data_IF_005189554314
#
_entry.id   IF_005189554314
#
_cell.length_a   1.000
_cell.length_b   1.000
_cell.length_c   1.000
_cell.angle_alpha   90.00
_cell.angle_beta   90.00
_cell.angle_gamma   90.00
#
_symmetry.space_group_name_H-M   'P 1'
#
loop_
_entity.id
_entity.type
_entity.pdbx_description
1 polymer ?
#
# COMPACT_ATOMS: atom_id res chain seq x y z
N UNK A 1 36.02 -1.78 60.43
CA UNK A 1 35.55 -2.40 59.11
C UNK A 1 34.81 -0.93 58.89
N UNK A 2 35.00 -0.94 58.02
CA UNK A 2 34.30 0.43 56.56
C UNK A 2 33.41 -0.14 56.40
N UNK A 3 31.99 0.60 56.40
CA UNK A 3 31.12 0.27 55.36
C UNK A 3 31.51 1.12 54.31
N UNK A 4 31.72 1.29 53.54
CA UNK A 4 32.19 1.60 52.00
C UNK A 4 30.71 1.65 51.64
N UNK A 5 30.55 2.86 51.15
CA UNK A 5 28.77 3.52 50.63
C UNK A 5 28.44 3.09 49.02
N UNK A 6 27.78 1.90 49.54
CA UNK A 6 27.66 1.07 48.15
C UNK A 6 26.81 2.11 47.07
N UNK A 7 26.05 3.09 47.41
CA UNK A 7 24.97 3.95 46.98
C UNK A 7 25.54 4.59 46.06
N UNK A 8 27.50 5.16 45.82
CA UNK A 8 27.93 5.78 45.41
C UNK A 8 28.40 4.75 44.13
N UNK A 9 28.86 3.65 44.76
CA UNK A 9 29.25 2.60 42.82
C UNK A 9 28.15 2.79 42.27
N UNK A 10 27.24 2.85 42.30
CA UNK A 10 25.67 2.64 41.51
C UNK A 10 25.42 3.11 40.49
N UNK A 11 25.64 4.54 41.07
CA UNK A 11 25.54 5.43 40.30
C UNK A 11 26.97 6.31 39.38
N UNK A 12 27.77 5.85 39.90
CA UNK A 12 29.23 5.89 38.90
C UNK A 12 28.52 4.40 37.63
N UNK A 13 28.60 3.68 37.96
CA UNK A 13 28.50 2.53 37.06
C UNK A 13 27.26 2.70 35.86
N UNK A 14 26.13 3.65 36.44
CA UNK A 14 24.99 3.99 35.40
C UNK A 14 25.26 5.16 34.89
N UNK A 15 26.23 5.73 35.04
CA UNK A 15 26.59 7.23 34.36
C UNK A 15 27.67 6.49 33.49
N UNK A 16 28.38 5.13 32.99
CA UNK A 16 29.30 4.86 32.31
C UNK A 16 28.64 3.76 31.53
N UNK A 17 27.25 3.59 31.78
CA UNK A 17 26.34 2.68 30.95
C UNK A 17 25.78 3.01 29.82
N UNK A 18 25.35 4.61 30.40
CA UNK A 18 24.07 5.16 29.60
C UNK A 18 25.16 5.89 28.04
N UNK A 19 26.37 5.81 28.09
CA UNK A 19 27.26 5.87 26.65
C UNK A 19 27.06 4.86 25.87
N UNK A 20 27.13 3.53 26.33
CA UNK A 20 26.64 2.38 25.52
C UNK A 20 25.04 1.99 25.28
N UNK A 21 24.53 2.42 25.59
CA UNK A 21 22.88 2.81 25.60
C UNK A 21 22.37 3.63 24.71
N UNK A 22 23.24 4.35 23.58
CA UNK A 22 22.97 5.87 22.66
C UNK A 22 23.07 4.87 21.75
N UNK A 23 21.88 4.42 21.51
CA UNK A 23 21.74 3.38 19.93
C UNK A 23 21.63 4.72 18.99
N UNK A 24 21.80 4.76 18.02
CA UNK A 24 22.06 5.32 16.74
C UNK A 24 20.28 5.77 16.77
N UNK A 25 20.14 6.97 16.73
CA UNK A 25 18.69 7.15 16.19
C UNK A 25 18.43 7.14 14.72
N UNK A 26 17.87 5.49 14.86
CA UNK A 26 17.72 5.35 12.66
C UNK A 26 16.31 6.40 12.88
N UNK A 27 16.50 6.73 11.63
CA UNK A 27 15.81 7.18 10.44
C UNK A 27 14.74 6.36 10.23
N UNK A 28 13.35 6.34 9.88
CA UNK A 28 12.71 4.69 9.29
C UNK A 28 12.44 5.91 8.57
N UNK A 29 12.56 4.76 7.15
CA UNK A 29 11.46 4.92 5.43
C UNK A 29 10.13 4.49 5.62
N UNK A 30 9.20 4.79 5.39
CA UNK A 30 7.99 4.11 5.22
C UNK A 30 6.93 4.35 3.98
N UNK A 31 6.67 3.19 3.80
CA UNK A 31 5.66 3.63 2.69
C UNK A 31 4.06 2.79 2.71
N UNK A 32 2.88 3.55 1.98
CA UNK A 32 1.73 2.98 1.87
C UNK A 32 0.74 3.33 0.91
N UNK A 33 0.26 2.02 0.08
CA UNK A 33 -0.66 2.40 -1.26
C UNK A 33 -1.64 1.66 -1.23
N UNK A 34 -2.60 2.26 -1.53
CA UNK A 34 -4.02 1.57 -1.62
C UNK A 34 -4.55 1.65 -3.40
N UNK A 35 -5.33 0.97 -3.93
CA UNK A 35 -6.13 0.80 -4.86
C UNK A 35 -7.63 0.18 -5.05
N UNK A 36 -8.62 0.87 -4.83
CA UNK A 36 -9.82 0.67 -4.46
C UNK A 36 -10.71 0.60 -5.62
N UNK A 37 -11.37 -0.22 -6.03
CA UNK A 37 -12.03 -0.03 -7.32
C UNK A 37 -13.35 -0.89 -7.04
N UNK A 38 -14.51 -0.46 -7.58
CA UNK A 38 -15.67 -1.23 -8.03
C UNK A 38 -16.49 -1.02 -9.02
N UNK A 39 -17.43 -2.14 -9.51
CA UNK A 39 -17.82 -2.28 -10.93
C UNK A 39 -19.15 -3.19 -10.47
N UNK A 40 -19.90 -2.38 -11.51
CA UNK A 40 -21.26 -3.38 -11.75
C UNK A 40 -21.33 -3.44 -12.95
N UNK A 41 -22.14 -4.85 -13.01
CA UNK A 41 -22.54 -5.03 -14.46
C UNK A 41 -24.14 -5.39 -14.45
N UNK A 42 -24.41 -4.34 -16.19
CA UNK A 42 -25.98 -4.48 -15.99
C UNK A 42 -25.64 -5.45 -17.84
N UNK A 43 -27.06 -5.96 -17.57
CA UNK A 43 -26.90 -6.36 -19.29
C UNK A 43 -28.48 -6.50 -19.53
N UNK A 44 -28.78 -6.61 -20.88
CA UNK A 44 -30.16 -6.35 -21.31
C UNK A 44 -30.73 -7.43 -22.99
N UNK A 45 -31.60 -8.28 -22.58
CA UNK A 45 -31.33 -9.24 -24.10
C UNK A 45 -32.48 -8.68 -24.90
N UNK A 46 -31.90 -7.81 -26.56
CA UNK A 46 -32.86 -6.95 -27.09
C UNK A 46 -34.02 -8.09 -27.36
N UNK A 47 -33.88 -9.32 -27.72
CA UNK A 47 -35.07 -9.86 -28.43
C UNK A 47 -35.98 -11.05 -28.07
N UNK A 48 -35.55 -11.29 -26.54
CA UNK A 48 -36.59 -12.32 -25.82
C UNK A 48 -36.98 -12.21 -24.34
N UNK A 49 -37.57 -11.00 -24.38
CA UNK A 49 -38.30 -10.54 -23.63
C UNK A 49 -37.46 -10.27 -22.29
N UNK A 50 -36.00 -9.73 -22.39
CA UNK A 50 -34.88 -9.88 -21.72
C UNK A 50 -34.27 -11.27 -20.61
N UNK A 51 -34.51 -12.01 -21.26
CA UNK A 51 -34.10 -13.55 -20.56
C UNK A 51 -32.55 -13.67 -20.78
N UNK A 52 -32.05 -14.04 -20.20
CA UNK A 52 -30.41 -13.84 -19.34
C UNK A 52 -30.09 -15.54 -19.58
N UNK A 53 -30.26 -16.51 -19.83
CA UNK A 53 -30.18 -17.66 -19.62
C UNK A 53 -29.00 -18.17 -20.31
N UNK A 54 -28.78 -17.46 -21.63
CA UNK A 54 -27.39 -17.55 -22.15
C UNK A 54 -26.14 -16.32 -22.19
N UNK A 55 -26.23 -16.37 -20.93
CA UNK A 55 -25.37 -14.64 -20.77
C UNK A 55 -24.39 -15.28 -19.67
N UNK A 56 -23.57 -16.05 -19.96
CA UNK A 56 -22.41 -16.36 -19.20
C UNK A 56 -21.34 -15.09 -18.58
N UNK A 57 -21.12 -15.27 -17.49
CA UNK A 57 -20.46 -14.35 -17.02
C UNK A 57 -19.39 -14.78 -16.02
N UNK A 58 -17.51 -14.95 -16.04
CA UNK A 58 -17.32 -15.48 -15.48
C UNK A 58 -15.73 -14.60 -14.85
N UNK A 59 -15.52 -14.39 -14.06
CA UNK A 59 -14.52 -13.59 -13.51
C UNK A 59 -13.08 -15.21 -12.87
N UNK A 60 -11.59 -13.97 -12.76
CA UNK A 60 -10.83 -14.55 -12.45
C UNK A 60 -9.93 -13.19 -11.98
N UNK A 61 -9.33 -13.40 -10.38
CA UNK A 61 -8.33 -12.49 -9.86
C UNK A 61 -7.12 -13.22 -9.32
N UNK A 62 -6.13 -12.39 -9.70
CA UNK A 62 -4.44 -12.61 -9.27
C UNK A 62 -4.19 -12.04 -9.04
N UNK A 63 -3.33 -12.44 -8.00
CA UNK A 63 -2.35 -11.07 -7.21
C UNK A 63 -1.07 -12.06 -6.68
N UNK A 64 -0.15 -11.00 -6.78
CA UNK A 64 1.39 -11.23 -6.32
C UNK A 64 1.86 -10.22 -5.51
N UNK A 65 2.82 -10.76 -5.19
CA UNK A 65 3.78 -9.53 -5.15
C UNK A 65 5.54 -9.63 -4.77
N UNK A 66 6.51 -8.85 -4.66
CA UNK A 66 8.08 -8.97 -4.28
C UNK A 66 7.88 -7.99 -3.74
N UNK A 67 9.02 -8.07 -2.74
CA UNK A 67 8.84 -7.20 -1.60
C UNK A 67 10.73 -7.66 -1.08
N UNK A 68 11.44 -6.72 -1.04
CA UNK A 68 12.32 -6.90 -0.45
C UNK A 68 12.77 -6.09 0.71
N UNK A 69 12.04 -5.40 1.62
CA UNK A 69 11.58 -4.76 2.59
C UNK A 69 11.65 -5.89 3.92
N UNK A 70 12.29 -5.14 5.38
CA UNK A 70 11.98 -5.98 6.17
C UNK A 70 10.60 -5.68 6.65
N UNK A 71 9.64 -5.37 6.91
CA UNK A 71 8.55 -5.47 6.83
C UNK A 71 7.73 -4.83 6.34
N UNK A 72 7.25 -6.06 5.63
CA UNK A 72 6.17 -5.60 4.37
C UNK A 72 4.81 -6.54 5.07
N UNK A 73 3.60 -5.91 4.58
CA UNK A 73 2.25 -6.34 4.81
C UNK A 73 1.96 -5.75 3.05
N UNK A 74 0.44 -7.06 2.65
CA UNK A 74 0.23 -7.35 1.46
C UNK A 74 -1.35 -7.59 1.73
N UNK A 75 -2.48 -7.05 1.36
CA UNK A 75 -3.65 -7.56 1.47
C UNK A 75 -4.93 -7.20 0.17
N UNK A 76 -4.49 -8.19 -0.68
CA UNK A 76 -5.25 -8.22 -1.97
C UNK A 76 -6.70 -8.52 -0.99
N UNK A 77 -8.11 -8.16 -1.75
CA UNK A 77 -9.34 -8.64 -1.53
C UNK A 77 -9.98 -8.39 -2.34
N UNK A 78 -11.05 -9.29 -2.88
CA UNK A 78 -11.78 -9.21 -3.82
C UNK A 78 -13.24 -9.90 -3.62
N UNK A 79 -14.07 -9.32 -4.41
CA UNK A 79 -15.44 -9.94 -4.47
C UNK A 79 -15.90 -10.54 -5.49
N UNK A 80 -16.04 -12.09 -5.76
CA UNK A 80 -16.48 -12.79 -6.94
C UNK A 80 -17.58 -11.93 -7.04
N UNK A 81 -17.78 -12.07 -8.31
CA UNK A 81 -18.87 -12.33 -9.60
C UNK A 81 -20.66 -12.85 -9.14
N UNK A 82 -21.54 -11.91 -8.60
CA UNK A 82 -22.30 -12.83 -7.99
C UNK A 82 -23.96 -12.39 -8.47
N UNK A 83 -23.83 -11.66 -9.93
CA UNK A 83 -24.79 -11.66 -10.57
C UNK A 83 -25.03 -9.96 -10.87
N UNK A 84 -25.96 -9.94 -11.74
CA UNK A 84 -25.82 -8.33 -12.69
C UNK A 84 -26.70 -7.48 -11.51
N UNK A 85 -26.31 -5.80 -11.72
CA UNK A 85 -26.54 -5.19 -11.10
C UNK A 85 -26.75 -5.04 -9.88
N UNK A 86 -25.17 -5.86 -9.40
CA UNK A 86 -24.77 -5.95 -8.05
C UNK A 86 -23.24 -4.72 -7.89
N UNK A 87 -23.09 -4.18 -7.20
CA UNK A 87 -22.10 -3.79 -6.48
C UNK A 87 -20.57 -4.75 -6.32
N UNK A 88 -19.59 -4.52 -7.17
CA UNK A 88 -18.31 -5.94 -6.40
C UNK A 88 -17.40 -4.64 -6.20
N UNK A 89 -16.82 -5.36 -5.36
CA UNK A 89 -15.57 -4.49 -4.85
C UNK A 89 -14.29 -5.26 -4.85
N UNK A 90 -13.34 -4.47 -5.09
CA UNK A 90 -11.69 -4.71 -5.48
C UNK A 90 -10.77 -3.80 -4.56
N UNK A 91 -9.81 -4.46 -3.69
CA UNK A 91 -8.72 -3.86 -3.00
C UNK A 91 -7.40 -3.99 -2.76
N UNK A 92 -6.61 -3.09 -3.24
CA UNK A 92 -5.00 -3.88 -3.11
C UNK A 92 -4.28 -2.69 -2.31
N UNK A 93 -4.41 -3.46 -1.25
CA UNK A 93 -3.31 -2.62 0.33
C UNK A 93 -2.14 -3.02 0.16
N UNK A 94 -0.81 -2.21 0.44
CA UNK A 94 0.29 -2.39 0.53
C UNK A 94 1.09 -1.56 1.29
N UNK A 95 1.73 -2.11 2.06
CA UNK A 95 2.63 -1.21 2.67
C UNK A 95 4.32 -2.06 3.44
N UNK A 96 5.29 -1.05 3.57
CA UNK A 96 6.55 -1.37 3.75
C UNK A 96 6.99 -0.17 4.46
N UNK A 97 8.22 -0.59 5.31
CA UNK A 97 9.39 -0.08 6.36
C UNK A 97 10.46 -0.60 6.35
N UNK A 98 11.30 0.03 6.45
CA UNK A 98 12.72 -0.06 6.87
C UNK A 98 13.31 1.08 7.94
N UNK A 99 14.01 0.20 8.97
CA UNK A 99 14.64 1.21 10.06
C UNK A 99 16.25 1.37 9.40
N UNK A 100 16.93 0.99 8.34
CA UNK A 100 18.16 0.88 7.70
C UNK A 100 18.11 0.36 6.68
N UNK A 101 19.09 1.34 5.69
CA UNK A 101 19.64 0.42 4.19
C UNK A 101 18.52 0.80 2.86
N UNK A 102 18.55 0.32 2.26
CA UNK A 102 17.35 0.63 0.79
C UNK A 102 16.44 -0.70 0.67
N UNK A 103 15.41 -1.02 -0.15
CA UNK A 103 13.99 -1.64 -0.45
C UNK A 103 13.45 -1.29 -1.39
N UNK A 104 13.26 -1.90 -2.44
CA UNK A 104 12.26 -1.93 -3.31
C UNK A 104 11.43 -2.69 -3.28
N UNK A 105 10.06 -2.30 -3.46
CA UNK A 105 8.81 -3.66 -3.53
C UNK A 105 7.70 -3.16 -5.08
N UNK A 106 7.28 -4.07 -5.27
CA UNK A 106 6.22 -4.23 -6.10
C UNK A 106 5.00 -5.17 -5.83
N UNK A 107 3.62 -4.87 -5.45
CA UNK A 107 2.69 -5.39 -5.85
C UNK A 107 1.44 -5.35 -6.56
N UNK A 108 0.99 -6.36 -6.91
CA UNK A 108 0.09 -6.36 -8.06
C UNK A 108 -1.08 -6.99 -8.35
N UNK A 109 -2.44 -6.91 -8.51
CA UNK A 109 -3.09 -7.41 -8.79
C UNK A 109 -3.79 -7.31 -10.32
N UNK A 110 -4.99 -8.38 -10.50
CA UNK A 110 -4.98 -8.74 -11.87
C UNK A 110 -6.55 -9.27 -12.11
N UNK A 111 -7.67 -8.30 -12.57
CA UNK A 111 -8.92 -8.89 -12.74
C UNK A 111 -9.40 -8.83 -14.05
N UNK A 112 -9.41 -10.49 -14.51
CA UNK A 112 -10.11 -10.71 -15.63
C UNK A 112 -11.89 -10.62 -15.83
N UNK A 113 -12.54 -10.63 -16.16
CA UNK A 113 -14.37 -10.81 -16.62
C UNK A 113 -14.51 -11.03 -17.76
N UNK A 114 -14.70 -12.22 -18.13
CA UNK A 114 -14.90 -12.86 -19.38
C UNK A 114 -16.73 -12.96 -19.44
N UNK A 115 -16.84 -12.10 -20.41
CA UNK A 115 -18.87 -12.61 -20.93
C UNK A 115 -18.86 -13.38 -22.51
N UNK A 116 -19.67 -14.32 -22.33
CA UNK A 116 -19.58 -14.74 -23.71
C UNK A 116 -21.27 -15.53 -23.65
N UNK A 117 -21.83 -15.15 -24.76
CA UNK A 117 -23.15 -15.51 -25.51
C UNK A 117 -23.05 -16.92 -25.72
N UNK A 118 -23.38 -18.07 -25.27
CA UNK A 118 -23.49 -19.16 -25.80
C UNK A 118 -25.05 -19.86 -26.18
N UNK A 119 -25.71 -18.58 -26.38
CA UNK A 119 -26.93 -18.98 -27.43
C UNK A 119 -26.58 -19.62 -28.41
N UNK A 120 -27.20 -20.49 -29.45
CA UNK A 120 -27.26 -20.79 -31.22
C UNK A 120 -28.14 -20.20 -31.42
N UNK A 121 -28.69 -19.17 -31.00
CA UNK A 121 -30.28 -18.48 -31.85
C UNK A 121 -29.00 -17.20 -31.93
N UNK A 122 -29.40 -16.81 -33.42
CA UNK A 122 -28.52 -15.37 -33.97
C UNK A 122 -29.74 -14.20 -33.78
N UNK A 123 -30.90 -14.66 -32.84
CA UNK A 123 -31.62 -13.33 -32.48
C UNK A 123 -31.09 -13.28 -31.32
N UNK A 124 -30.71 -13.85 -30.64
CA UNK A 124 -30.06 -13.45 -29.06
C UNK A 124 -28.89 -12.66 -28.56
N UNK A 125 -29.13 -11.58 -28.42
CA UNK A 125 -28.02 -9.87 -28.44
C UNK A 125 -28.47 -9.73 -27.17
N UNK A 126 -27.26 -9.65 -26.50
CA UNK A 126 -27.09 -8.90 -25.39
C UNK A 126 -26.32 -7.41 -25.79
N UNK A 127 -27.36 -6.61 -24.84
CA UNK A 127 -26.73 -5.32 -24.59
C UNK A 127 -25.82 -5.59 -23.32
N UNK A 128 -24.78 -5.07 -22.93
CA UNK A 128 -23.54 -4.95 -21.99
C UNK A 128 -22.98 -3.95 -21.12
N UNK A 129 -23.69 -3.75 -20.20
CA UNK A 129 -22.90 -1.93 -19.37
C UNK A 129 -22.26 -2.57 -18.68
N UNK A 130 -20.61 -1.65 -18.24
CA UNK A 130 -20.23 -2.17 -17.22
C UNK A 130 -19.59 -0.79 -16.85
N UNK A 131 -20.08 -0.14 -15.70
CA UNK A 131 -20.14 1.03 -14.63
C UNK A 131 -19.13 0.34 -13.59
N UNK A 132 -18.17 1.35 -13.53
CA UNK A 132 -16.84 1.60 -12.36
C UNK A 132 -16.46 2.51 -11.78
N UNK A 133 -15.48 2.69 -10.76
CA UNK A 133 -15.29 3.95 -10.47
C UNK A 133 -14.34 3.03 -9.43
N UNK A 134 -12.50 3.86 -9.74
CA UNK A 134 -11.62 3.69 -8.40
C UNK A 134 -11.24 5.22 -7.83
N UNK A 135 -10.19 4.43 -7.02
CA UNK A 135 -9.26 5.49 -5.98
C UNK A 135 -8.60 5.09 -5.40
N UNK A 136 -7.45 5.71 -6.03
CA UNK A 136 -5.96 5.45 -5.84
C UNK A 136 -5.15 6.33 -4.83
N UNK A 137 -4.63 5.98 -3.83
CA UNK A 137 -3.64 6.23 -3.04
C UNK A 137 -2.75 6.36 -2.84
N UNK A 138 -1.18 7.24 -2.52
CA UNK A 138 -0.02 6.39 -2.10
C UNK A 138 0.72 7.60 -0.54
N UNK A 139 1.22 6.84 -0.12
CA UNK A 139 1.40 7.70 1.24
C UNK A 139 3.00 7.69 1.16
N UNK A 140 4.22 8.13 1.58
CA UNK A 140 5.22 8.07 1.99
C UNK A 140 5.68 8.69 2.86
N UNK A 141 6.10 8.52 4.27
CA UNK A 141 7.01 9.36 5.40
C UNK A 141 8.32 8.79 6.00
N UNK A 142 9.52 9.60 6.29
CA UNK A 142 10.56 9.05 7.00
C UNK A 142 12.00 9.83 6.09
N UNK A 143 12.64 9.02 5.88
CA UNK A 143 14.06 9.55 4.90
C UNK A 143 13.59 8.73 3.54
N UNK A 144 13.52 9.32 2.13
CA UNK A 144 13.82 8.55 0.57
C UNK A 144 13.28 7.58 0.95
N UNK A 145 11.81 8.45 0.58
CA UNK A 145 10.56 7.31 0.56
C UNK A 145 9.41 7.60 -0.91
N UNK A 146 9.55 6.23 -1.28
CA UNK A 146 8.60 6.96 -2.87
C UNK A 146 7.54 5.89 -2.97
N UNK A 147 6.47 6.33 -3.17
CA UNK A 147 5.11 5.25 -3.56
C UNK A 147 4.65 5.78 -4.41
N UNK A 148 4.05 4.69 -4.75
CA UNK A 148 3.19 4.76 -6.31
C UNK A 148 1.97 3.80 -6.50
N UNK A 149 0.94 4.31 -6.74
CA UNK A 149 -0.09 3.25 -7.05
C UNK A 149 -1.15 3.74 -8.23
N UNK A 150 -1.54 2.39 -8.73
CA UNK A 150 -1.62 2.81 -10.59
C UNK A 150 -3.04 1.91 -10.33
N UNK A 151 -3.38 1.99 -11.45
CA UNK A 151 -5.01 1.41 -11.90
C UNK A 151 -4.96 1.98 -13.49
N UNK A 152 -4.68 0.48 -14.29
CA UNK A 152 -4.94 0.35 -15.67
C UNK A 152 -7.04 -0.44 -16.16
N UNK A 153 -6.94 -0.21 -17.06
CA UNK A 153 -8.27 -0.97 -17.45
C UNK A 153 -8.48 -1.11 -18.73
N UNK A 154 -8.31 -2.35 -19.54
CA UNK A 154 -8.79 -2.38 -20.93
C UNK A 154 -9.43 -3.38 -21.40
N UNK A 155 -9.73 -3.68 -22.56
CA UNK A 155 -10.78 -4.63 -23.29
C UNK A 155 -9.81 -5.25 -24.19
N UNK A 156 -10.04 -6.32 -25.03
CA UNK A 156 -9.47 -7.79 -25.97
C UNK A 156 -8.70 -6.64 -27.11
N UNK A 157 -9.08 -5.78 -27.54
CA UNK A 157 -9.39 -5.32 -28.60
C UNK A 157 -8.95 -3.85 -28.20
N UNK A 158 -8.57 -3.78 -27.27
CA UNK A 158 -7.92 -1.82 -26.75
C UNK A 158 -9.05 -0.82 -27.31
N UNK A 159 -10.71 -0.92 -27.65
CA UNK A 159 -11.19 0.03 -27.86
C UNK A 159 -11.71 0.52 -26.34
N UNK A 160 -11.45 0.03 -25.68
CA UNK A 160 -11.19 0.37 -23.82
C UNK A 160 -9.82 0.39 -23.82
N UNK A 161 -9.14 1.44 -23.06
CA UNK A 161 -7.57 1.06 -23.10
C UNK A 161 -7.70 2.78 -21.99
N UNK A 162 -6.85 2.61 -20.90
CA UNK A 162 -6.95 3.58 -20.25
C UNK A 162 -5.83 3.70 -18.57
N UNK A 163 -5.19 4.30 -17.79
CA UNK A 163 -3.94 3.86 -17.09
C UNK A 163 -4.08 5.31 -16.10
N UNK A 164 -4.49 5.23 -14.95
CA UNK A 164 -4.28 6.24 -13.90
C UNK A 164 -3.25 5.88 -12.96
N UNK A 165 -2.68 7.02 -12.30
CA UNK A 165 -1.40 7.06 -11.57
C UNK A 165 -1.49 8.09 -10.10
N UNK A 166 -0.79 7.35 -9.19
CA UNK A 166 -1.27 8.30 -8.14
C UNK A 166 0.76 8.30 -8.09
N UNK A 167 1.49 9.43 -7.68
CA UNK A 167 2.68 9.05 -7.03
C UNK A 167 3.10 10.16 -5.71
N UNK A 168 4.13 9.94 -4.71
CA UNK A 168 4.12 10.60 -3.39
C UNK A 168 5.68 10.20 -3.10
N UNK A 169 6.39 11.48 -2.75
CA UNK A 169 7.76 11.57 -2.28
C UNK A 169 7.61 11.94 -0.84
N UNK A 170 8.46 11.86 -0.28
CA UNK A 170 8.82 12.43 1.35
C UNK A 170 8.47 14.15 1.26
N UNK A 171 8.35 14.83 -0.03
CA UNK A 171 7.62 16.16 -0.29
C UNK A 171 6.85 16.29 0.27
N UNK A 172 5.58 15.41 -0.88
CA UNK A 172 4.32 15.26 -1.15
C UNK A 172 3.30 14.57 0.18
N UNK A 173 4.16 13.88 1.13
CA UNK A 173 3.95 13.34 1.84
C UNK A 173 2.24 12.30 1.82
N UNK A 174 1.91 12.91 0.33
CA UNK A 174 0.30 11.75 0.47
C UNK A 174 -0.01 12.62 -1.19
N UNK A 175 -0.34 11.32 -1.81
CA UNK A 175 -1.07 11.73 -3.41
C UNK A 175 -2.51 10.32 -3.75
N UNK A 176 -3.36 11.32 -4.29
CA UNK A 176 -4.82 10.71 -4.58
C UNK A 176 -5.30 11.22 -5.79
N UNK A 177 -5.96 10.13 -6.57
CA UNK A 177 -6.37 10.18 -7.45
C UNK A 177 -8.08 9.53 -7.45
N UNK A 178 -8.96 9.98 -8.40
CA UNK A 178 -10.46 8.81 -8.51
C UNK A 178 -10.75 9.09 -9.95
N UNK A 179 -11.17 8.21 -10.31
CA UNK A 179 -12.16 7.79 -12.13
C UNK A 179 -13.48 6.67 -11.21
N UNK A 180 -14.27 7.58 -12.67
CA UNK A 180 -15.41 6.67 -12.76
C UNK A 180 -15.49 6.98 -14.43
N UNK A 181 -16.15 5.64 -14.85
CA UNK A 181 -15.85 5.45 -16.15
C UNK A 181 -16.74 4.45 -16.68
N UNK A 182 -17.14 4.36 -17.88
CA UNK A 182 -18.43 3.25 -17.90
C UNK A 182 -18.23 2.75 -19.24
N UNK A 183 -18.47 1.18 -19.56
CA UNK A 183 -17.83 0.29 -21.00
C UNK A 183 -19.43 -0.44 -21.55
N UNK A 184 -19.52 -0.11 -22.81
CA UNK A 184 -20.57 -0.72 -23.27
C UNK A 184 -20.75 -1.26 -24.71
N UNK A 185 -20.93 -2.69 -24.59
CA UNK A 185 -20.74 -3.63 -25.96
C UNK A 185 -22.15 -4.39 -26.14
N UNK A 186 -21.93 -5.05 -27.24
CA UNK A 186 -22.91 -6.13 -27.47
C UNK A 186 -22.35 -7.25 -27.73
N UNK A 187 -23.07 -8.33 -27.19
CA UNK A 187 -22.65 -9.53 -27.83
C UNK A 187 -23.50 -10.33 -28.52
N UNK A 188 -23.31 -10.80 -29.97
CA UNK A 188 -24.22 -11.57 -30.75
C UNK A 188 -23.79 -12.73 -30.70
N UNK A 189 -24.79 -13.93 -30.98
CA UNK A 189 -24.97 -15.33 -30.55
C UNK A 189 -23.08 -16.02 -31.09
N UNK A 190 -22.77 -16.92 -29.93
CA UNK A 190 -21.49 -17.12 -29.86
C UNK A 190 -20.21 -16.16 -29.68
N UNK A 191 -20.56 -15.07 -29.67
CA UNK A 191 -19.54 -13.94 -29.23
C UNK A 191 -19.13 -14.05 -27.34
N UNK A 192 -17.59 -13.27 -27.64
CA UNK A 192 -17.50 -13.23 -26.00
C UNK A 192 -16.40 -11.73 -26.35
N UNK A 193 -16.14 -11.02 -25.03
CA UNK A 193 -15.82 -10.34 -24.68
C UNK A 193 -14.99 -10.52 -23.02
N UNK A 194 -13.81 -9.89 -23.19
CA UNK A 194 -13.04 -9.84 -21.95
C UNK A 194 -12.85 -8.13 -21.42
N UNK A 195 -12.52 -8.01 -20.23
CA UNK A 195 -12.09 -6.83 -19.89
C UNK A 195 -10.76 -7.27 -18.90
N UNK A 196 -10.26 -6.43 -18.41
CA UNK A 196 -8.95 -6.47 -17.50
C UNK A 196 -8.92 -5.10 -17.21
N UNK A 197 -8.63 -5.24 -16.24
CA UNK A 197 -8.53 -4.62 -14.61
C UNK A 197 -7.15 -4.68 -14.13
N UNK A 198 -6.07 -4.22 -14.15
CA UNK A 198 -4.49 -3.92 -13.42
C UNK A 198 -4.22 -3.12 -12.12
N UNK A 199 -4.10 -3.43 -11.68
CA UNK A 199 -3.54 -2.72 -10.25
C UNK A 199 -2.20 -2.84 -9.57
N UNK A 200 -1.68 -1.96 -9.43
CA UNK A 200 -0.03 -2.20 -8.65
C UNK A 200 0.12 -0.82 -7.71
N UNK A 201 0.87 -1.32 -6.50
CA UNK A 201 1.66 -0.20 -5.91
C UNK A 201 2.91 -0.73 -5.82
N UNK A 202 4.24 0.22 -5.90
CA UNK A 202 5.30 -0.07 -5.92
C UNK A 202 5.68 1.20 -5.10
N UNK A 203 7.00 0.49 -4.39
CA UNK A 203 7.27 1.73 -4.08
C UNK A 203 9.38 1.18 -3.46
N UNK A 204 9.67 2.58 -3.18
CA UNK A 204 11.38 2.94 -2.86
C UNK A 204 11.77 3.29 -1.50
N UNK A 205 12.05 2.60 -0.59
CA UNK A 205 12.53 3.39 0.58
C UNK A 205 14.06 2.96 0.95
N UNK A 206 14.43 4.31 1.33
CA UNK A 206 15.83 4.74 1.83
C UNK A 206 16.14 4.84 3.40
N UNK A 207 16.69 4.50 4.44
CA UNK A 207 17.15 4.89 5.31
C UNK A 207 18.47 5.08 6.04
N UNK A 208 18.59 6.60 6.58
CA UNK A 208 20.35 6.38 6.40
C UNK A 208 20.62 6.67 8.11
N UNK A 209 21.87 5.88 8.62
CA UNK A 209 22.26 6.10 10.27
C UNK A 209 22.46 7.51 10.27
N UNK A 210 21.72 8.58 11.09
CA UNK A 210 21.96 9.76 11.67
C UNK A 210 22.31 9.32 12.64
N UNK A 211 23.75 10.32 12.47
CA UNK A 211 24.73 10.31 13.40
C UNK A 211 24.41 11.23 14.92
N UNK A 212 24.15 10.67 16.44
CA UNK A 212 24.08 11.75 17.44
C UNK A 212 24.91 12.55 17.25
N UNK A 213 24.06 13.84 17.74
CA UNK A 213 24.63 15.00 17.42
C UNK A 213 25.36 15.09 18.47
N UNK A 214 26.64 15.43 18.14
CA UNK A 214 27.99 15.64 19.42
C UNK A 214 27.46 16.32 20.55
N UNK A 215 26.48 17.44 20.41
CA UNK A 215 25.38 18.40 21.81
C UNK A 215 24.86 17.24 22.55
N UNK A 216 24.24 16.38 22.01
CA UNK A 216 23.72 15.18 23.62
C UNK A 216 24.87 14.50 24.18
N UNK A 217 26.02 14.34 23.68
CA UNK A 217 27.13 14.28 24.23
C UNK A 217 27.82 15.22 25.36
N UNK A 218 27.44 16.71 24.38
CA UNK A 218 28.08 17.61 25.73
C UNK A 218 27.38 18.04 27.19
N UNK A 219 25.75 17.91 26.66
CA UNK A 219 24.93 17.99 27.08
C UNK A 219 24.79 17.06 28.56
N UNK A 220 24.97 15.75 28.37
CA UNK A 220 25.28 14.62 28.98
C UNK A 220 26.17 14.67 29.56
N UNK A 221 27.60 14.95 29.32
CA UNK A 221 28.97 15.45 30.34
C UNK A 221 28.37 16.74 31.19
N UNK A 222 28.54 17.94 30.22
CA UNK A 222 27.90 19.05 31.74
C UNK A 222 26.82 18.38 32.65
N UNK A 223 25.29 17.82 32.19
CA UNK A 223 24.82 17.37 33.20
C UNK A 223 25.50 16.60 34.57
N UNK A 224 26.12 15.53 34.03
CA UNK A 224 26.92 14.64 34.80
C UNK A 224 28.49 15.70 35.54
N UNK A 225 28.97 16.80 35.15
CA UNK A 225 29.46 17.69 35.93
C UNK A 225 28.71 18.33 36.91
N UNK A 226 27.63 18.82 36.77
CA UNK A 226 27.46 19.39 37.71
C UNK A 226 26.35 18.49 38.91
N UNK A 227 25.91 17.87 38.54
CA UNK A 227 25.53 16.59 39.81
C UNK A 227 27.17 16.14 40.85
N UNK A 228 27.94 16.29 40.06
CA UNK A 228 29.45 15.41 40.24
C UNK A 228 29.86 16.76 41.07
N UNK A 229 29.75 17.99 41.19
CA UNK A 229 30.53 18.73 41.63
C UNK A 229 29.55 19.32 43.03
N UNK A 230 28.16 18.97 43.12
CA UNK A 230 27.00 19.49 44.16
C UNK A 230 27.63 18.10 45.34
N UNK A 231 27.41 17.22 44.86
CA UNK A 231 28.24 15.95 45.96
C UNK A 231 29.55 16.73 46.99
N UNK A 232 30.59 17.22 46.50
CA UNK A 232 31.35 17.32 47.14
C UNK A 232 31.33 19.00 48.13
N UNK A 233 30.24 19.79 47.69
CA UNK A 233 29.65 20.57 49.09
C UNK A 233 29.10 20.08 50.32
N UNK A 234 28.40 19.00 49.81
CA UNK A 234 27.80 18.52 51.01
C UNK A 234 28.80 17.91 51.90
N UNK A 235 30.06 17.70 51.38
CA UNK A 235 30.82 16.98 52.98
C UNK A 235 31.47 17.90 53.48
N UNK A 236 31.30 19.07 53.43
CA UNK A 236 32.04 20.03 54.95
C UNK A 236 30.33 20.71 55.50
N UNK A 237 30.76 19.78 56.48
CA UNK A 237 29.65 20.18 57.52
C UNK A 237 29.85 19.14 58.49
#
# INVERSE_FOLDING_TARGET
MNRLNRKSVLLTAAALLLPALATSAHASSQYSGNVDFSYTVTASNRNTNGDMQFLSIADVFDSGNYAESGSSSYTPNYQTFSGLGVLHNVSLQAQDSIPLGAAVSDYFSSLLISFENISLDVNDIFDINIDFSYTLSAQSAGEYADADANFAYSNENYALDNFDYVHTSIYDGFAQAFGVDSFGFVLSAGQSENLYFDSAVTGTLEATVVPVPAAIWLFGSALAGVLGVQRKQSLKA
#
